data_IF_434083263276
#
_entry.id   IF_434083263276
#
_cell.length_a   1.000
_cell.length_b   1.000
_cell.length_c   1.000
_cell.angle_alpha   90.00
_cell.angle_beta   90.00
_cell.angle_gamma   90.00
#
_symmetry.space_group_name_H-M   'P 1'
#
loop_
_entity.id
_entity.type
_entity.pdbx_description
1 polymer ?
#
# COMPACT_ATOMS: atom_id res chain seq x y z
N UNK A 1 17.73 -7.63 4.88
CA UNK A 1 17.06 -8.25 3.83
C UNK A 1 15.24 -8.22 4.64
N UNK A 2 14.74 -7.17 4.42
CA UNK A 2 13.44 -7.12 4.40
C UNK A 2 12.64 -7.19 3.50
N UNK A 3 11.31 -7.85 3.74
CA UNK A 3 10.19 -8.06 2.32
C UNK A 3 9.41 -7.25 2.57
N UNK A 4 8.45 -6.60 1.68
CA UNK A 4 7.30 -5.44 2.01
C UNK A 4 6.49 -6.19 0.74
N UNK A 5 5.27 -6.37 1.07
CA UNK A 5 4.25 -6.05 0.06
C UNK A 5 3.44 -4.46 -0.09
N UNK A 6 3.42 -4.37 -1.83
CA UNK A 6 3.19 -3.03 -2.20
C UNK A 6 1.07 -3.57 -2.12
N UNK A 7 0.51 -2.99 -2.14
CA UNK A 7 -0.64 -3.51 -1.97
C UNK A 7 -1.69 -1.94 -2.98
N UNK A 8 -2.71 -2.17 -3.65
CA UNK A 8 -3.52 -1.16 -4.04
C UNK A 8 -4.71 -1.52 -3.01
N UNK A 9 -5.31 -0.31 -2.47
CA UNK A 9 -6.39 -0.16 -1.40
C UNK A 9 -7.29 0.88 -2.38
N UNK A 10 -9.13 0.67 -2.39
CA UNK A 10 -9.52 2.02 -2.33
C UNK A 10 -9.86 2.60 -0.83
N UNK A 11 -9.65 3.76 -1.05
CA UNK A 11 -9.29 5.13 0.02
C UNK A 11 -10.39 6.04 -0.36
N UNK A 12 -11.16 6.43 0.45
CA UNK A 12 -12.11 7.21 0.17
C UNK A 12 -11.31 8.96 1.15
N UNK A 13 -11.17 9.86 0.15
CA UNK A 13 -10.80 10.86 0.21
C UNK A 13 -12.28 11.73 0.38
N UNK A 14 -12.38 12.32 2.12
CA UNK A 14 -13.49 13.28 2.27
C UNK A 14 -13.30 14.39 2.05
N UNK A 15 -12.12 15.21 1.31
CA UNK A 15 -12.15 16.31 0.86
C UNK A 15 -12.97 16.51 -0.43
N UNK A 16 -11.91 15.87 -1.57
CA UNK A 16 -12.69 15.90 -2.94
C UNK A 16 -13.88 15.02 -2.75
N UNK A 17 -14.23 13.95 -1.99
CA UNK A 17 -15.36 13.26 -2.03
C UNK A 17 -15.59 12.25 -3.07
N UNK A 18 -14.20 11.48 -3.59
CA UNK A 18 -14.08 10.42 -4.66
C UNK A 18 -13.35 9.20 -4.33
N UNK A 19 -13.41 8.39 -4.38
CA UNK A 19 -12.82 7.10 -3.97
C UNK A 19 -11.54 6.94 -4.89
N UNK A 20 -10.20 6.82 -3.99
CA UNK A 20 -9.38 6.80 -5.54
C UNK A 20 -8.35 5.61 -4.79
N UNK A 21 -7.41 4.67 -5.53
CA UNK A 21 -6.96 3.51 -5.39
C UNK A 21 -5.34 4.33 -5.15
N UNK A 22 -4.95 3.76 -3.76
CA UNK A 22 -3.78 4.31 -3.12
C UNK A 22 -2.71 3.25 -3.15
N UNK A 23 -1.70 3.85 -2.88
CA UNK A 23 -0.99 2.61 -2.41
C UNK A 23 -0.28 2.46 -0.99
N UNK A 24 -0.28 1.10 -0.79
CA UNK A 24 0.14 0.35 0.96
C UNK A 24 0.99 0.06 0.93
N UNK A 25 1.47 0.05 2.16
CA UNK A 25 2.62 -1.23 2.54
C UNK A 25 1.67 -2.02 3.49
N UNK A 26 2.45 -3.61 4.10
CA UNK A 26 2.01 -4.31 4.86
C UNK A 26 2.61 -3.93 6.28
N UNK A 27 4.11 -2.75 6.30
CA UNK A 27 4.80 -2.66 7.80
C UNK A 27 5.34 -1.54 7.13
N UNK A 28 5.49 -0.92 8.21
CA UNK A 28 6.11 0.09 8.10
C UNK A 28 7.62 0.31 7.54
N UNK A 29 8.04 0.54 6.79
CA UNK A 29 9.21 0.57 6.02
C UNK A 29 10.87 0.82 6.65
N UNK A 30 12.09 0.32 6.48
CA UNK A 30 13.13 0.48 7.00
C UNK A 30 13.98 1.25 6.19
N UNK A 31 14.41 2.49 6.16
CA UNK A 31 14.67 3.16 5.12
C UNK A 31 14.45 4.29 4.32
N UNK A 32 14.80 4.70 2.89
CA UNK A 32 14.37 5.48 2.22
C UNK A 32 12.74 5.60 2.17
N UNK A 33 11.99 4.52 2.18
CA UNK A 33 11.04 4.15 1.88
C UNK A 33 9.70 4.71 2.83
N UNK A 34 10.87 4.98 4.50
CA UNK A 34 10.30 5.22 5.55
C UNK A 34 9.83 7.05 5.68
N UNK A 35 10.58 7.83 4.81
CA UNK A 35 10.20 9.26 4.47
C UNK A 35 9.22 9.57 4.11
N UNK A 36 8.70 8.41 2.59
CA UNK A 36 7.32 8.56 1.89
C UNK A 36 6.23 7.65 2.79
N UNK A 37 6.43 7.25 3.54
CA UNK A 37 5.42 6.52 4.00
C UNK A 37 4.52 7.18 5.17
N UNK A 38 3.43 7.04 5.50
CA UNK A 38 2.54 7.48 6.30
C UNK A 38 1.70 6.95 6.66
N UNK A 39 1.39 6.95 8.22
CA UNK A 39 0.11 5.76 8.79
C UNK A 39 -1.05 6.52 8.63
N UNK A 40 -1.94 6.05 8.33
CA UNK A 40 -2.98 6.73 7.73
C UNK A 40 -4.60 5.81 8.56
N UNK A 41 -5.80 6.44 9.17
CA UNK A 41 -6.47 5.66 9.57
C UNK A 41 -7.68 5.48 8.37
N UNK A 42 -8.02 4.06 8.11
CA UNK A 42 -8.88 4.09 7.02
C UNK A 42 -10.24 4.02 7.34
N UNK A 43 -10.99 4.89 6.62
CA UNK A 43 -12.57 5.33 6.86
C UNK A 43 -13.41 3.69 6.62
N UNK A 44 -14.23 3.39 7.24
CA UNK A 44 -15.06 2.20 6.64
C UNK A 44 -15.84 2.43 5.46
N UNK A 45 -15.30 1.29 4.59
CA UNK A 45 -15.95 1.69 3.27
C UNK A 45 -17.40 1.19 3.33
N UNK A 46 -17.92 0.44 4.08
CA UNK A 46 -19.46 0.06 4.31
C UNK A 46 -20.00 0.06 5.76
N UNK A 47 -21.00 0.63 6.10
CA UNK A 47 -21.93 0.87 7.36
C UNK A 47 -22.17 -1.01 8.01
N UNK A 48 -21.86 -1.86 6.85
CA UNK A 48 -21.99 -3.37 7.04
C UNK A 48 -20.72 -3.84 7.42
N UNK A 49 -19.27 -3.50 7.64
CA UNK A 49 -17.88 -3.97 7.55
C UNK A 49 -18.02 -3.96 9.29
N UNK A 50 -18.49 -5.14 9.95
CA UNK A 50 -18.55 -5.60 11.30
C UNK A 50 -17.22 -5.98 11.63
N UNK A 51 -16.33 -5.59 12.55
CA UNK A 51 -14.83 -6.20 13.02
C UNK A 51 -15.06 -7.15 14.02
N UNK A 52 -15.64 -8.36 13.94
CA UNK A 52 -16.04 -9.28 14.53
C UNK A 52 -15.91 -10.81 13.78
N UNK A 53 -14.88 -10.53 12.87
CA UNK A 53 -14.24 -11.73 12.46
C UNK A 53 -12.99 -12.03 13.67
N UNK A 54 -12.61 -13.33 13.42
CA UNK A 54 -11.03 -14.09 14.05
C UNK A 54 -10.16 -12.86 13.72
N UNK A 55 -9.60 -12.78 12.60
CA UNK A 55 -8.78 -11.94 12.13
C UNK A 55 -9.30 -10.45 11.79
N UNK A 56 -9.35 -9.85 12.82
CA UNK A 56 -9.84 -8.49 12.68
C UNK A 56 -9.29 -7.48 11.47
N UNK A 57 -9.73 -6.87 10.92
CA UNK A 57 -8.90 -5.73 10.19
C UNK A 57 -8.70 -4.83 10.48
N UNK A 58 -7.15 -4.07 10.36
CA UNK A 58 -6.61 -3.27 11.16
C UNK A 58 -7.05 -2.00 10.67
N UNK A 59 -7.39 -1.11 11.28
CA UNK A 59 -8.00 0.15 11.03
C UNK A 59 -6.85 1.14 10.40
N UNK A 60 -6.07 1.02 10.74
CA UNK A 60 -4.11 1.51 10.42
C UNK A 60 -3.93 0.70 9.06
N UNK A 61 -3.65 1.63 8.14
CA UNK A 61 -2.47 1.38 6.78
C UNK A 61 -1.54 1.93 6.84
N UNK A 62 -0.57 1.59 6.35
CA UNK A 62 1.02 2.10 6.31
C UNK A 62 0.47 2.72 4.36
N UNK A 63 0.38 4.12 4.45
CA UNK A 63 0.16 4.10 3.25
C UNK A 63 1.14 5.03 2.33
N UNK A 64 1.63 5.08 1.02
CA UNK A 64 2.68 6.12 0.31
C UNK A 64 2.05 7.23 -0.02
N UNK A 65 2.75 8.41 0.06
CA UNK A 65 2.38 9.92 0.26
C UNK A 65 3.45 10.26 -1.10
N UNK A 66 2.97 11.22 -2.05
CA UNK A 66 3.70 11.52 -3.43
C UNK A 66 4.74 11.77 -2.74
N UNK A 67 5.73 12.00 -3.82
CA UNK A 67 7.40 12.63 -3.84
C UNK A 67 7.57 14.08 -3.66
N UNK A 68 6.53 14.38 -4.60
CA UNK A 68 6.73 16.03 -4.10
C UNK A 68 6.05 16.56 -3.39
N UNK A 69 4.69 16.39 -2.71
CA UNK A 69 3.70 16.90 -2.03
C UNK A 69 3.43 15.52 -0.62
N UNK A 70 4.21 15.38 0.19
CA UNK A 70 3.77 14.65 1.44
C UNK A 70 2.86 14.72 2.60
N UNK A 71 2.01 15.78 1.69
CA UNK A 71 0.47 15.74 2.03
C UNK A 71 -0.50 15.00 1.52
N UNK A 72 0.01 14.72 0.63
CA UNK A 72 -1.52 13.83 -0.65
C UNK A 72 -0.45 12.47 -0.42
N UNK A 73 -1.32 11.41 -0.39
CA UNK A 73 -1.29 10.03 -0.74
C UNK A 73 -1.11 9.60 -2.42
N UNK A 74 -0.30 8.94 -2.53
CA UNK A 74 -0.03 8.10 -3.79
C UNK A 74 -1.11 7.27 -4.53
N UNK A 75 -1.09 7.62 -5.47
CA UNK A 75 -2.46 7.15 -6.25
C UNK A 75 -1.72 5.85 -7.32
N UNK A 76 -2.25 4.91 -7.63
CA UNK A 76 -2.25 4.31 -8.89
C UNK A 76 -1.15 4.59 -9.97
N UNK A 77 -1.99 5.78 -10.20
CA UNK A 77 -1.52 6.65 -11.81
C UNK A 77 0.49 6.79 -11.63
N UNK A 78 0.56 7.41 -9.94
CA UNK A 78 2.31 7.71 -10.16
C UNK A 78 3.16 6.22 -9.61
N UNK A 79 2.57 4.83 -9.62
CA UNK A 79 3.51 4.05 -9.51
C UNK A 79 4.45 3.94 -10.37
N UNK A 80 4.62 4.41 -11.78
CA UNK A 80 5.81 4.18 -12.46
C UNK A 80 7.52 5.26 -11.65
N UNK A 81 6.58 6.14 -11.04
CA UNK A 81 7.53 7.27 -10.39
C UNK A 81 7.67 6.91 -9.15
N UNK A 82 7.13 5.80 -8.34
CA UNK A 82 7.62 5.24 -7.20
C UNK A 82 8.56 3.96 -7.55
N UNK A 83 8.46 3.25 -8.64
CA UNK A 83 9.24 2.07 -9.25
C UNK A 83 10.88 3.09 -9.55
N UNK A 84 10.94 3.90 -9.97
CA UNK A 84 12.10 4.87 -10.40
C UNK A 84 12.40 5.25 -8.86
N UNK A 85 11.62 6.16 -7.97
CA UNK A 85 12.20 6.10 -6.43
C UNK A 85 12.97 4.47 -5.70
N UNK A 86 12.08 3.79 -6.01
CA UNK A 86 12.46 2.49 -5.04
C UNK A 86 13.95 2.17 -6.00
N UNK A 87 13.94 1.74 -7.41
CA UNK A 87 15.10 1.44 -8.22
C UNK A 87 16.82 2.48 -8.03
N UNK A 88 16.15 3.24 -7.75
CA UNK A 88 17.46 4.61 -7.59
C UNK A 88 17.68 4.68 -6.28
N UNK A 89 16.64 3.92 -5.17
CA UNK A 89 17.19 3.80 -3.65
C UNK A 89 17.53 2.17 -2.85
N UNK A 90 17.69 1.11 -4.69
CA UNK A 90 18.64 0.19 -4.11
C UNK A 90 17.29 -1.16 -3.64
N UNK A 91 16.24 -0.88 -3.42
CA UNK A 91 14.72 -1.93 -4.01
C UNK A 91 14.62 -2.87 -4.95
N UNK A 92 14.67 -3.62 -4.96
CA UNK A 92 14.50 -4.77 -5.76
C UNK A 92 12.94 -5.62 -6.02
N UNK A 93 12.40 -5.48 -7.06
CA UNK A 93 11.18 -6.12 -7.14
C UNK A 93 11.65 -8.05 -7.25
N UNK A 94 11.19 -8.62 -6.40
CA UNK A 94 10.59 -10.08 -6.66
C UNK A 94 9.54 -10.64 -7.04
N UNK A 95 9.69 -10.65 -8.62
CA UNK A 95 8.62 -11.40 -8.99
C UNK A 95 8.18 -13.09 -8.68
N UNK A 96 9.34 -13.13 -8.01
CA UNK A 96 9.03 -15.58 -7.92
C UNK A 96 7.54 -15.28 -6.59
N UNK A 97 7.86 -14.57 -5.71
CA UNK A 97 7.43 -14.47 -4.72
C UNK A 97 5.57 -13.22 -5.05
N UNK A 98 5.53 -12.44 -5.65
CA UNK A 98 4.22 -11.72 -6.22
C UNK A 98 4.30 -12.56 -7.11
N UNK A 99 4.18 -13.79 -8.10
CA UNK A 99 3.29 -14.61 -9.25
C UNK A 99 2.92 -15.44 -8.22
N UNK A 100 3.85 -16.36 -6.72
CA UNK A 100 3.49 -17.21 -6.21
C UNK A 100 1.56 -16.47 -5.24
N UNK A 101 1.77 -15.03 -4.95
CA UNK A 101 0.57 -14.64 -4.39
C UNK A 101 -0.54 -14.04 -5.42
N UNK A 102 -0.10 -13.81 -6.27
CA UNK A 102 -1.09 -13.89 -7.07
C UNK A 102 -1.71 -15.26 -8.21
N UNK A 103 -1.23 -16.02 -8.03
CA UNK A 103 -1.37 -17.16 -8.24
C UNK A 103 -2.46 -17.80 -7.27
N UNK A 104 -2.20 -17.23 -5.92
CA UNK A 104 -2.77 -18.17 -4.61
C UNK A 104 -4.17 -17.87 -4.51
N UNK A 105 -4.54 -16.84 -4.84
CA UNK A 105 -6.49 -15.87 -5.12
C UNK A 105 -6.38 -15.60 -3.75
N UNK A 106 -5.47 -15.58 -2.63
CA UNK A 106 -5.63 -15.36 -1.09
C UNK A 106 -5.69 -13.53 -1.44
N UNK A 107 -6.91 -13.51 -1.37
CA UNK A 107 -7.77 -11.91 -1.23
C UNK A 107 -6.68 -11.54 0.47
N UNK A 108 -5.90 -10.77 0.21
CA UNK A 108 -5.41 -10.29 0.97
C UNK A 108 -5.97 -8.73 1.23
N UNK A 109 -6.15 -7.76 2.15
CA UNK A 109 -6.61 -6.35 2.48
C UNK A 109 -6.41 -5.31 1.17
N UNK A 110 -6.39 -5.99 -0.23
CA UNK A 110 -6.13 -4.96 -1.39
C UNK A 110 -5.86 -5.85 -2.77
N UNK A 111 -5.44 -5.15 -3.54
CA UNK A 111 -4.84 -5.94 -4.51
C UNK A 111 -3.57 -6.28 -4.60
N UNK A 112 -2.47 -6.85 -4.56
CA UNK A 112 -1.56 -7.38 -4.61
C UNK A 112 -0.75 -6.98 -5.37
N UNK A 113 -0.10 -5.30 -6.39
CA UNK A 113 1.05 -5.42 -7.14
C UNK A 113 2.17 -6.19 -7.16
N UNK A 114 3.18 -5.45 -6.17
CA UNK A 114 4.10 -6.66 -6.00
C UNK A 114 5.16 -6.72 -4.95
N UNK A 115 5.92 -7.60 -4.73
CA UNK A 115 6.99 -7.54 -3.27
C UNK A 115 8.32 -6.73 -3.65
N UNK A 116 8.35 -6.41 -2.80
CA UNK A 116 9.63 -5.30 -2.96
C UNK A 116 10.15 -5.92 -2.19
N UNK A 117 11.93 -5.87 -1.97
CA UNK A 117 12.92 -6.30 -0.95
C UNK A 117 13.93 -5.29 -0.98
N UNK A 118 14.38 -4.94 0.66
CA UNK A 118 15.14 -4.12 0.81
C UNK A 118 16.69 -5.32 1.19
#
# INVERSE_FOLDING_TARGET
MQIYSLNSIPYYNSIIQEYTNILTLNKMPNGPLNSISKQIRQNKLSPFEANTNLCPKSKCVIAITQLENYNELMCIDDLPNLFEFLINNGYTVDQSITKVFQKSNVKMNGELICIIKY
#
